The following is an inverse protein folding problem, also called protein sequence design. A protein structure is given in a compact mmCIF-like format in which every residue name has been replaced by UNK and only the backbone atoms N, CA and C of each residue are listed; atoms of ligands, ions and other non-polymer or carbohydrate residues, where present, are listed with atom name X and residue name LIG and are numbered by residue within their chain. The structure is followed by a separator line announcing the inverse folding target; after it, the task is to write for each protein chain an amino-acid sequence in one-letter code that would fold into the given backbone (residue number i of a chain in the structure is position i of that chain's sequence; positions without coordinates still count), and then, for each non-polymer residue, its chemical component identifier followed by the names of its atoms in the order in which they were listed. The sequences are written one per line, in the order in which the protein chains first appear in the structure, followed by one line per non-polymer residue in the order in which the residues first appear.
data_IF_706962194105
#
_entry.id   IF_706962194105
#
_cell.length_a   1.000
_cell.length_b   1.000
_cell.length_c   1.000
_cell.angle_alpha   90.00
_cell.angle_beta   90.00
_cell.angle_gamma   90.00
#
_symmetry.space_group_name_H-M   'P 1'
#
loop_
_entity.id
_entity.type
_entity.pdbx_description
1 polymer ?
#
# COMPACT_ATOMS: atom_id res chain seq x y z
N UNK A 1 0.06 7.88 1.92
CA UNK A 1 -0.55 6.46 3.26
C UNK A 1 -2.26 6.70 2.98
N UNK A 2 -3.15 7.84 3.58
CA UNK A 2 -4.77 7.01 3.47
C UNK A 2 -4.85 7.10 1.86
N UNK A 3 -4.49 7.18 1.09
CA UNK A 3 -4.79 7.08 -0.63
C UNK A 3 -4.63 5.39 -1.00
N UNK A 4 -3.51 4.58 -0.60
CA UNK A 4 -2.74 3.34 -0.71
C UNK A 4 -3.84 2.78 -0.48
N UNK A 5 -4.20 3.29 1.09
CA UNK A 5 -5.13 2.30 1.89
C UNK A 5 -6.55 1.89 1.23
N UNK A 6 -7.01 3.54 0.92
CA UNK A 6 -8.48 3.16 0.55
C UNK A 6 -8.54 2.73 -1.06
N UNK A 7 -7.34 3.00 -1.54
CA UNK A 7 -7.42 1.64 -2.86
C UNK A 7 -7.35 0.12 -3.15
N UNK A 8 -6.53 0.14 -2.05
CA UNK A 8 -6.66 -1.12 -1.52
C UNK A 8 -7.98 -2.00 -0.42
N UNK A 9 -8.62 -0.95 -0.03
CA UNK A 9 -9.74 -1.25 0.57
C UNK A 9 -11.09 -1.57 -0.80
N UNK A 10 -10.91 -0.42 -1.52
CA UNK A 10 -11.81 -0.77 -3.12
C UNK A 10 -11.36 -1.49 -3.90
N UNK A 11 -10.03 -1.99 -3.84
CA UNK A 11 -9.69 -3.48 -4.88
C UNK A 11 -10.41 -4.20 -3.92
N UNK A 12 -10.25 -4.92 -2.24
CA UNK A 12 -10.90 -5.78 -2.00
C UNK A 12 -12.46 -5.73 -1.90
N UNK A 13 -13.16 -4.44 -2.04
CA UNK A 13 -14.95 -4.55 -1.70
C UNK A 13 -15.30 -4.67 -2.98
N UNK A 14 -14.36 -4.55 -4.49
CA UNK A 14 -14.50 -5.26 -5.85
C UNK A 14 -14.97 -6.81 -5.57
N UNK A 15 -13.69 -7.56 -4.79
CA UNK A 15 -13.80 -8.58 -4.71
C UNK A 15 -14.62 -9.65 -4.02
N UNK A 16 -15.44 -8.47 -3.27
CA UNK A 16 -17.08 -8.94 -2.45
C UNK A 16 -16.20 -9.85 -1.31
N UNK A 17 -14.97 -9.21 -0.74
CA UNK A 17 -14.23 -9.82 1.03
C UNK A 17 -14.05 -8.35 1.39
N UNK A 18 -14.41 -9.00 2.81
CA UNK A 18 -14.21 -7.88 3.60
C UNK A 18 -13.48 -8.68 4.58
N UNK A 19 -12.25 -7.72 4.87
CA UNK A 19 -11.19 -7.68 5.30
C UNK A 19 -11.26 -6.80 7.07
N UNK A 20 -11.65 -7.12 8.11
CA UNK A 20 -11.80 -6.43 9.36
C UNK A 20 -10.54 -5.95 9.90
N UNK A 21 -9.55 -6.30 9.64
CA UNK A 21 -7.77 -5.86 10.21
C UNK A 21 -7.13 -5.61 9.28
N UNK A 22 -6.27 -4.43 9.80
CA UNK A 22 -5.39 -3.98 8.50
C UNK A 22 -4.19 -5.06 8.66
N UNK A 23 -3.89 -5.72 9.28
CA UNK A 23 -2.97 -7.24 9.03
C UNK A 23 -3.58 -7.94 8.12
N UNK A 24 -4.81 -8.08 7.89
CA UNK A 24 -5.52 -8.97 7.13
C UNK A 24 -5.32 -8.52 5.84
N UNK A 25 -5.34 -7.03 5.62
CA UNK A 25 -5.78 -6.36 4.05
C UNK A 25 -3.68 -6.09 4.05
N UNK A 26 -3.38 -6.46 4.85
CA UNK A 26 -1.56 -6.41 4.45
C UNK A 26 -1.31 -7.58 3.89
N UNK A 27 -1.69 -8.68 4.46
CA UNK A 27 -1.16 -10.32 3.82
C UNK A 27 -2.20 -10.60 2.97
N UNK A 28 -3.39 -10.33 2.58
CA UNK A 28 -3.78 -10.59 1.31
C UNK A 28 -3.56 -9.57 0.12
N UNK A 29 -2.49 -8.54 0.66
CA UNK A 29 -2.23 -7.36 -1.21
C UNK A 29 -1.31 -8.53 -1.06
N UNK A 30 0.04 -8.62 -0.13
CA UNK A 30 1.26 -9.22 -0.64
C UNK A 30 1.02 -11.03 -1.00
N UNK A 31 0.02 -11.68 -0.55
CA UNK A 31 -0.56 -12.86 -1.39
C UNK A 31 -1.30 -12.44 -2.66
N UNK A 32 -2.02 -11.80 -3.10
CA UNK A 32 -3.25 -11.50 -4.18
C UNK A 32 -2.56 -10.79 -5.33
N UNK A 33 -1.56 -9.58 -4.89
CA UNK A 33 -0.89 -9.18 -5.70
C UNK A 33 0.24 -8.48 -5.83
N UNK A 34 1.15 -9.16 -5.11
CA UNK A 34 2.70 -9.15 -4.83
C UNK A 34 2.56 -10.62 -5.68
N UNK A 35 2.64 -11.45 -4.72
CA UNK A 35 2.99 -12.85 -5.31
C UNK A 35 2.54 -13.14 -6.59
N UNK A 36 1.59 -13.12 -7.19
CA UNK A 36 0.75 -13.37 -8.23
C UNK A 36 1.37 -12.48 -9.54
N UNK A 37 2.05 -12.05 -8.82
CA UNK A 37 2.61 -10.77 -10.11
C UNK A 37 2.43 -9.38 -10.70
N UNK A 38 1.06 -9.63 -10.38
CA UNK A 38 -0.28 -8.20 -10.93
C UNK A 38 0.40 -7.43 -10.50
N UNK A 39 0.99 -6.74 -9.47
CA UNK A 39 1.95 -5.42 -8.88
C UNK A 39 3.74 -6.34 -8.90
N UNK A 40 4.51 -5.29 -9.47
CA UNK A 40 6.11 -5.51 -9.00
C UNK A 40 6.37 -5.22 -7.17
N UNK A 41 6.91 -6.09 -6.72
CA UNK A 41 7.63 -6.68 -5.50
C UNK A 41 7.94 -4.80 -5.08
N UNK A 42 8.22 -4.27 -5.42
CA UNK A 42 8.50 -2.45 -5.21
C UNK A 42 7.60 -2.10 -4.06
N UNK A 43 6.15 -2.12 -5.10
CA UNK A 43 5.08 -1.69 -4.03
C UNK A 43 4.53 -2.55 -2.70
N UNK A 44 4.99 -3.70 -3.07
CA UNK A 44 5.30 -4.57 -1.56
C UNK A 44 5.66 -3.85 -0.23
N UNK A 45 7.22 -3.35 -0.45
CA UNK A 45 7.87 -2.74 0.14
C UNK A 45 7.80 -1.35 0.47
N UNK A 46 7.21 -1.02 -0.36
CA UNK A 46 6.82 0.71 -0.38
C UNK A 46 5.62 0.59 0.07
N UNK A 47 4.21 -0.31 0.88
CA UNK A 47 3.67 -0.88 1.79
C UNK A 47 3.49 -0.98 2.80
N UNK A 48 5.18 -1.97 3.20
CA UNK A 48 5.33 -2.26 4.33
C UNK A 48 6.35 -0.94 5.49
N UNK A 49 7.21 -0.42 4.34
CA UNK A 49 7.44 0.70 4.73
C UNK A 49 7.01 1.61 5.71
N UNK A 50 5.85 2.38 4.30
CA UNK A 50 4.86 3.49 5.35
C UNK A 50 3.58 2.83 5.90
N UNK A 51 3.26 1.29 6.50
CA UNK A 51 2.98 1.06 7.34
C UNK A 51 3.84 1.03 8.50
N UNK A 52 4.84 1.05 8.43
CA UNK A 52 5.92 0.72 9.49
C UNK A 52 6.31 2.33 10.29
N UNK A 53 6.25 2.98 9.15
CA UNK A 53 6.63 4.56 9.39
C UNK A 53 5.10 5.02 10.02
N UNK A 54 4.24 4.75 9.97
CA UNK A 54 2.23 5.23 10.66
C UNK A 54 2.43 4.64 11.85
N UNK A 55 3.14 3.23 12.01
CA UNK A 55 2.81 2.56 13.39
C UNK A 55 4.10 3.16 13.85
N UNK A 56 5.24 3.31 13.62
CA UNK A 56 6.68 4.52 14.27
C UNK A 56 5.79 6.00 14.69
N UNK A 57 5.12 6.59 13.83
CA UNK A 57 4.87 8.07 14.05
C UNK A 57 3.68 8.52 15.37
N UNK A 58 3.26 7.03 15.48
CA UNK A 58 2.09 6.86 17.30
C UNK A 58 3.21 6.67 18.33
N UNK A 59 4.39 6.01 18.18
CA UNK A 59 4.78 5.25 19.21
C UNK A 59 6.29 6.17 19.49
N UNK A 60 6.85 6.87 18.58
CA UNK A 60 8.42 7.46 18.84
C UNK A 60 8.04 8.99 18.30
N UNK A 61 8.90 9.98 19.28
CA UNK A 61 8.38 11.20 19.38
C UNK A 61 9.50 11.99 18.39
N UNK A 62 9.72 10.88 17.18
CA UNK A 62 11.65 11.53 16.41
C UNK A 62 11.36 10.97 15.81
N UNK A 63 10.04 10.69 14.31
CA UNK A 63 10.51 10.11 13.21
C UNK A 63 10.69 11.11 12.60
N UNK A 64 11.83 11.31 12.44
CA UNK A 64 12.85 12.02 11.05
C UNK A 64 12.94 11.31 9.80
N UNK A 65 12.09 12.16 8.78
CA UNK A 65 11.88 11.61 7.66
C UNK A 65 12.60 12.48 6.88
N UNK A 66 13.86 11.92 5.78
CA UNK A 66 14.79 12.75 5.01
C UNK A 66 13.55 13.48 4.25
N UNK A 67 13.32 14.82 3.93
CA UNK A 67 13.17 15.08 2.48
C UNK A 67 12.73 13.75 1.34
N UNK A 68 13.95 13.86 0.91
CA UNK A 68 14.43 13.20 -0.39
C UNK A 68 13.41 11.39 -0.10
N UNK A 69 13.73 10.85 1.24
CA UNK A 69 13.01 9.78 1.23
C UNK A 69 11.62 9.72 0.84
N UNK A 70 10.73 10.87 1.69
CA UNK A 70 9.20 11.43 1.49
C UNK A 70 8.96 11.66 0.02
N UNK A 71 9.81 12.53 -0.89
CA UNK A 71 9.74 12.50 -2.33
C UNK A 71 9.39 11.16 -3.04
N UNK A 72 10.67 10.40 -2.78
CA UNK A 72 10.47 9.07 -3.07
C UNK A 72 9.59 8.16 -2.95
N UNK A 73 8.86 8.22 -1.42
CA UNK A 73 7.71 7.81 -1.10
C UNK A 73 6.44 8.49 -1.97
N UNK A 74 6.03 9.81 -2.38
CA UNK A 74 5.30 10.10 -3.29
C UNK A 74 4.94 9.37 -4.40
N UNK A 75 6.25 9.62 -4.84
CA UNK A 75 6.62 9.56 -6.59
C UNK A 75 6.34 7.94 -6.59
N UNK A 76 6.71 6.92 -5.86
CA UNK A 76 6.27 5.57 -5.62
C UNK A 76 4.79 5.50 -5.67
N UNK A 77 4.19 6.20 -4.43
CA UNK A 77 2.18 5.79 -4.47
C UNK A 77 1.97 6.39 -5.72
N UNK A 78 2.35 7.58 -6.47
CA UNK A 78 1.14 7.85 -7.34
C UNK A 78 1.83 6.85 -8.75
N UNK A 79 2.97 6.27 -9.10
CA UNK A 79 2.48 5.33 -9.63
C UNK A 79 1.91 4.22 -8.84
N UNK A 80 2.07 3.53 -8.26
CA UNK A 80 1.13 2.79 -7.65
C UNK A 80 0.07 2.63 -7.66
N UNK A 81 -0.65 4.08 -7.54
CA UNK A 81 -2.37 4.26 -8.09
C UNK A 81 -2.54 4.19 -9.08
N UNK A 82 -1.64 4.55 -10.44
CA UNK A 82 -1.79 4.14 -12.04
C UNK A 82 -2.11 2.80 -12.26
N UNK A 83 -0.87 2.37 -11.37
CA UNK A 83 -1.14 0.59 -11.47
C UNK A 83 -2.42 -0.05 -10.55
N UNK A 84 -2.70 0.08 -9.81
CA UNK A 84 -3.83 -0.15 -9.99
C UNK A 84 -5.63 0.36 -10.39
N UNK A 85 -5.00 1.26 -10.72
CA UNK A 85 -6.36 2.11 -11.36
C UNK A 85 -6.57 0.83 -12.86
N UNK A 86 -4.79 0.60 -13.34
CA UNK A 86 -4.93 -0.37 -14.45
C UNK A 86 -5.78 -2.02 -14.09
N UNK A 87 -5.33 -2.41 -13.08
CA UNK A 87 -5.98 -3.15 -12.85
C UNK A 87 -7.80 -3.81 -12.29
N UNK A 88 -8.17 -2.50 -11.79
CA UNK A 88 -9.09 -2.02 -11.67
C UNK A 88 -10.11 -1.95 -12.67
N UNK A 89 -9.64 -1.56 -14.31
CA UNK A 89 -10.31 -1.44 -15.31
C UNK A 89 -10.07 -2.41 -15.75
N UNK A 90 -9.21 -3.26 -16.44
CA UNK A 90 -9.16 -4.52 -16.91
C UNK A 90 -9.71 -5.93 -16.30
N UNK A 91 -10.15 -5.78 -14.65
CA UNK A 91 -10.63 -7.07 -13.83
C UNK A 91 -12.31 -6.62 -14.25
#
# INVERSE_FOLDING_TARGET
LYMLFFTLQMHIFQTRKVLKKHSGLRANFHKELIKEGKLDKIYGELYDELFEAREESDYKPFANFETEEVEEWIKLTEKFIKEMERLIRNG
#
